data_IF_987825775008
#
_entry.id   IF_987825775008
#
_cell.length_a   1.000
_cell.length_b   1.000
_cell.length_c   1.000
_cell.angle_alpha   90.00
_cell.angle_beta   90.00
_cell.angle_gamma   90.00
#
_symmetry.space_group_name_H-M   'P 1'
#
loop_
_entity.id
_entity.type
_entity.pdbx_description
1 polymer ?
#
# COMPACT_ATOMS: atom_id res chain seq x y z
N UNK A 1 35.58 -14.82 -55.60
CA UNK A 1 33.91 -15.02 -55.06
C UNK A 1 34.28 -15.03 -53.38
N UNK A 2 34.22 -13.84 -53.10
CA UNK A 2 34.22 -13.68 -51.67
C UNK A 2 32.18 -13.91 -51.18
N UNK A 3 32.13 -14.43 -50.02
CA UNK A 3 31.32 -14.95 -49.21
C UNK A 3 30.61 -13.99 -48.10
N UNK A 4 30.26 -12.96 -48.06
CA UNK A 4 29.98 -12.20 -47.07
C UNK A 4 29.05 -12.54 -45.76
N UNK A 5 29.40 -13.46 -44.66
CA UNK A 5 28.40 -14.13 -43.94
C UNK A 5 27.87 -12.54 -43.17
N UNK A 6 26.94 -11.81 -43.43
CA UNK A 6 25.56 -11.03 -41.95
C UNK A 6 25.78 -11.66 -41.24
N UNK A 7 26.27 -11.38 -39.84
CA UNK A 7 25.63 -12.20 -38.59
C UNK A 7 24.81 -11.48 -38.40
N UNK A 8 23.23 -11.63 -37.86
CA UNK A 8 22.14 -10.68 -37.42
C UNK A 8 22.62 -11.14 -35.82
N UNK A 9 23.07 -9.99 -35.02
CA UNK A 9 23.05 -9.59 -34.06
C UNK A 9 21.29 -9.62 -33.41
N UNK A 10 20.65 -10.57 -32.78
CA UNK A 10 19.57 -10.20 -32.09
C UNK A 10 19.79 -10.26 -30.20
N UNK A 11 19.57 -8.63 -30.61
CA UNK A 11 19.33 -8.09 -29.21
C UNK A 11 18.37 -8.57 -28.26
N UNK A 12 18.55 -9.52 -27.65
CA UNK A 12 17.59 -10.19 -26.28
C UNK A 12 17.18 -8.92 -25.25
N UNK A 13 16.74 -7.87 -25.23
CA UNK A 13 16.79 -6.65 -24.27
C UNK A 13 15.32 -6.74 -23.71
N UNK A 14 14.45 -7.89 -24.10
CA UNK A 14 12.97 -7.95 -23.66
C UNK A 14 12.84 -8.95 -21.66
N UNK A 15 14.20 -9.61 -21.40
CA UNK A 15 14.22 -10.08 -20.28
C UNK A 15 14.78 -9.16 -19.28
N UNK A 16 15.73 -7.71 -19.54
CA UNK A 16 16.08 -7.62 -18.59
C UNK A 16 15.21 -6.21 -18.01
N UNK A 17 14.31 -5.37 -18.56
CA UNK A 17 13.12 -4.78 -18.08
C UNK A 17 12.44 -5.37 -17.79
N UNK A 18 11.90 -6.31 -17.99
CA UNK A 18 10.76 -7.32 -17.21
C UNK A 18 10.75 -7.41 -16.07
N UNK A 19 12.54 -8.07 -15.50
CA UNK A 19 12.83 -8.34 -14.45
C UNK A 19 13.07 -6.82 -13.43
N UNK A 20 13.46 -5.74 -13.67
CA UNK A 20 13.59 -4.63 -13.30
C UNK A 20 12.32 -4.05 -13.10
N UNK A 21 11.29 -4.35 -13.80
CA UNK A 21 9.59 -3.71 -13.06
C UNK A 21 9.15 -4.39 -11.78
N UNK A 22 9.15 -6.17 -12.31
CA UNK A 22 8.95 -6.76 -10.99
C UNK A 22 9.94 -6.76 -9.75
N UNK A 23 11.10 -6.18 -9.91
CA UNK A 23 11.59 -5.90 -8.52
C UNK A 23 11.30 -5.02 -8.03
N UNK A 24 10.96 -3.70 -8.97
CA UNK A 24 10.21 -2.60 -8.52
C UNK A 24 9.20 -2.66 -7.64
N UNK A 25 8.00 -3.56 -8.16
CA UNK A 25 6.87 -3.92 -7.60
C UNK A 25 7.12 -4.58 -6.55
N UNK A 26 7.95 -5.45 -6.31
CA UNK A 26 8.57 -5.70 -4.53
C UNK A 26 9.14 -4.93 -3.86
N UNK A 27 9.86 -4.47 -4.52
CA UNK A 27 10.47 -3.15 -3.78
C UNK A 27 8.94 -1.93 -3.08
N UNK A 28 8.56 -1.81 -3.79
CA UNK A 28 7.41 -1.03 -3.96
C UNK A 28 6.33 -1.72 -2.60
N UNK A 29 5.59 -2.81 -2.78
CA UNK A 29 4.94 -3.83 -1.76
C UNK A 29 5.85 -3.69 -0.31
N UNK A 30 6.84 -4.07 -0.21
CA UNK A 30 7.78 -3.84 0.96
C UNK A 30 7.51 -2.47 1.16
N UNK A 31 8.15 -1.24 0.68
CA UNK A 31 7.57 0.09 1.23
C UNK A 31 6.72 0.03 2.09
N UNK A 32 5.41 -0.13 1.50
CA UNK A 32 3.90 -0.20 1.73
C UNK A 32 3.63 -0.91 2.93
N UNK A 33 4.09 -1.98 2.88
CA UNK A 33 3.86 -3.21 3.96
C UNK A 33 4.49 -2.46 5.61
N UNK A 34 5.61 -2.08 5.64
CA UNK A 34 6.43 -1.27 7.05
C UNK A 34 5.81 0.66 6.88
N UNK A 35 5.89 0.89 6.08
CA UNK A 35 4.82 2.03 6.01
C UNK A 35 3.57 2.29 6.95
N UNK A 36 2.67 1.10 6.81
CA UNK A 36 1.27 0.71 7.21
C UNK A 36 1.43 0.24 8.35
N UNK A 37 2.27 -0.56 8.49
CA UNK A 37 2.64 -1.01 10.13
C UNK A 37 3.39 0.26 10.87
N UNK A 38 3.87 0.56 10.72
CA UNK A 38 4.29 1.96 11.65
C UNK A 38 3.70 2.92 11.23
N UNK A 39 2.81 3.63 10.53
CA UNK A 39 1.65 4.60 10.44
C UNK A 39 0.28 3.94 11.42
N UNK A 40 -0.33 2.97 11.19
CA UNK A 40 -1.66 2.11 11.42
C UNK A 40 -1.49 1.27 12.35
N UNK A 41 -0.32 0.62 12.96
CA UNK A 41 -0.53 -0.37 13.89
C UNK A 41 0.44 0.78 15.09
N UNK A 42 1.41 0.78 14.33
CA UNK A 42 2.29 1.22 16.00
C UNK A 42 2.44 3.21 15.88
N UNK A 43 1.54 3.46 14.99
CA UNK A 43 1.14 4.83 15.30
C UNK A 43 2.69 5.86 15.42
N UNK A 44 3.07 5.76 15.03
CA UNK A 44 4.68 6.22 14.83
C UNK A 44 4.85 7.14 13.32
N UNK A 45 4.80 8.34 13.58
CA UNK A 45 4.81 9.36 12.09
C UNK A 45 6.27 9.58 11.94
N UNK A 46 6.72 9.59 12.80
CA UNK A 46 8.37 9.67 13.01
C UNK A 46 8.85 8.62 12.23
N UNK A 47 8.96 7.63 11.99
CA UNK A 47 9.12 6.24 11.51
C UNK A 47 8.26 5.62 10.19
N UNK A 48 7.37 6.31 10.25
CA UNK A 48 6.12 6.28 9.03
C UNK A 48 6.41 7.46 7.79
N UNK A 49 6.98 8.91 8.35
CA UNK A 49 7.13 9.73 7.21
C UNK A 49 8.31 9.59 6.64
N UNK A 50 9.11 8.30 6.90
CA UNK A 50 10.32 8.43 6.06
C UNK A 50 10.07 7.53 4.81
N UNK A 51 8.37 6.56 4.57
CA UNK A 51 8.25 6.49 2.89
C UNK A 51 6.95 7.36 2.76
N UNK A 52 6.75 8.59 2.95
CA UNK A 52 6.36 9.69 2.26
C UNK A 52 6.87 10.60 1.69
N UNK A 53 6.48 10.62 0.46
CA UNK A 53 6.70 11.90 -0.59
C UNK A 53 7.18 13.03 -0.14
N UNK A 54 7.51 14.22 -0.81
CA UNK A 54 7.73 15.92 -0.80
C UNK A 54 5.81 15.91 -0.36
N UNK A 55 5.07 15.32 -1.45
CA UNK A 55 4.09 15.55 -1.55
C UNK A 55 2.97 13.92 -1.13
N UNK A 56 1.58 14.31 -0.50
CA UNK A 56 1.11 12.91 -0.13
C UNK A 56 -0.32 13.46 0.11
N UNK A 57 -0.98 13.23 -1.36
CA UNK A 57 -3.17 13.59 -1.71
C UNK A 57 -3.20 12.32 -1.33
N UNK A 58 -4.67 12.69 -0.16
CA UNK A 58 -5.43 11.84 0.25
C UNK A 58 -6.48 12.06 -0.17
N UNK A 59 -7.14 11.04 -0.63
CA UNK A 59 -8.70 11.16 -1.73
C UNK A 59 -9.52 10.32 -0.09
N UNK A 60 -8.99 9.94 1.09
CA UNK A 60 -10.14 9.47 1.91
C UNK A 60 -10.66 10.59 2.52
N UNK A 61 -11.74 11.39 2.24
CA UNK A 61 -13.00 12.34 2.82
C UNK A 61 -13.17 12.63 4.22
N UNK A 62 -11.98 11.63 5.45
CA UNK A 62 -11.86 11.91 6.74
C UNK A 62 -10.39 12.13 6.71
N UNK A 63 -9.38 12.30 6.10
CA UNK A 63 -8.28 12.63 6.24
C UNK A 63 -7.85 13.89 5.22
N UNK A 64 -7.06 14.77 6.18
CA UNK A 64 -6.66 15.94 5.53
C UNK A 64 -5.38 15.71 4.52
N UNK A 65 -4.81 16.16 3.62
CA UNK A 65 -4.28 16.64 2.57
C UNK A 65 -2.58 16.55 3.44
N UNK A 66 -1.28 16.23 2.87
CA UNK A 66 -0.01 15.98 3.29
C UNK A 66 0.36 15.65 4.44
N UNK A 67 2.16 15.71 4.49
CA UNK A 67 2.62 15.02 6.13
C UNK A 67 1.58 15.39 7.23
N UNK A 68 1.24 16.43 7.86
CA UNK A 68 0.69 17.36 8.37
C UNK A 68 -0.63 16.56 8.82
N UNK A 69 -1.39 16.14 7.55
CA UNK A 69 -2.63 15.87 8.08
C UNK A 69 -2.71 14.21 8.19
N UNK A 70 -1.47 13.24 8.05
CA UNK A 70 -1.22 11.70 8.79
C UNK A 70 -0.79 12.36 9.74
N UNK A 71 -0.16 12.80 10.31
CA UNK A 71 0.51 12.94 11.82
C UNK A 71 -0.91 13.21 12.62
N UNK A 72 -1.88 14.31 12.06
CA UNK A 72 -2.60 14.61 13.11
C UNK A 72 -3.77 13.34 12.55
N UNK A 73 -3.92 12.67 12.17
CA UNK A 73 -4.72 10.97 11.92
C UNK A 73 -4.51 10.02 12.94
N UNK A 74 -2.99 10.07 13.05
CA UNK A 74 -2.13 9.23 13.89
C UNK A 74 -2.17 9.42 15.38
N UNK A 75 -1.92 10.72 15.44
CA UNK A 75 -2.27 11.61 16.65
C UNK A 75 -3.66 10.73 17.12
N UNK A 76 -4.69 11.25 16.29
CA UNK A 76 -6.15 10.86 16.70
C UNK A 76 -6.46 9.48 17.31
N UNK A 77 -5.70 8.94 16.42
CA UNK A 77 -5.87 7.19 16.31
C UNK A 77 -5.24 6.68 18.04
N UNK A 78 -4.20 7.48 18.16
CA UNK A 78 -3.71 7.22 19.52
C UNK A 78 -4.24 7.70 20.43
N UNK A 79 -4.70 8.58 20.76
CA UNK A 79 -5.99 8.97 21.73
C UNK A 79 -7.22 8.08 22.17
N UNK A 80 -7.74 8.28 20.91
CA UNK A 80 -9.02 7.58 20.80
C UNK A 80 -9.27 6.52 20.50
N UNK A 81 -8.31 5.41 19.75
CA UNK A 81 -8.40 3.93 19.71
C UNK A 81 -7.00 3.87 19.58
N UNK A 82 -6.50 3.51 20.97
CA UNK A 82 -4.69 3.06 21.20
C UNK A 82 -5.02 1.74 20.84
N UNK A 83 -6.20 0.96 20.56
CA UNK A 83 -5.47 -0.76 20.52
C UNK A 83 -5.78 -0.91 18.65
N UNK A 84 -6.22 0.64 17.95
CA UNK A 84 -7.03 0.52 16.81
C UNK A 84 -5.37 -0.35 15.70
N UNK A 85 -5.85 -1.69 15.28
CA UNK A 85 -5.15 -2.99 14.55
C UNK A 85 -5.49 -3.16 13.29
N UNK A 86 -4.72 -2.93 12.40
CA UNK A 86 -5.24 -3.66 11.24
C UNK A 86 -4.22 -4.99 10.41
N UNK A 87 -4.52 -5.84 10.44
CA UNK A 87 -4.24 -7.58 9.74
C UNK A 87 -4.05 -6.81 7.87
N UNK A 88 -2.89 -6.66 7.26
CA UNK A 88 -3.38 -7.15 6.02
C UNK A 88 -3.31 -8.49 5.38
N UNK A 89 -4.11 -8.70 4.50
CA UNK A 89 -4.58 -10.24 4.06
C UNK A 89 -4.01 -10.49 2.50
N UNK A 90 -3.80 -9.52 2.10
CA UNK A 90 -3.37 -9.37 0.62
C UNK A 90 -2.83 -8.42 0.19
N UNK A 91 -1.41 -8.44 -0.29
CA UNK A 91 -0.86 -7.27 -1.19
C UNK A 91 -0.35 -7.41 -2.47
N UNK A 92 -1.15 -6.19 -3.16
CA UNK A 92 -0.30 -6.50 -4.91
C UNK A 92 -0.33 -5.39 -5.09
N UNK A 93 0.58 -5.02 -6.44
CA UNK A 93 1.43 -4.13 -7.04
C UNK A 93 1.21 -4.45 -8.41
N UNK A 94 0.61 -3.08 -9.19
CA UNK A 94 1.68 -2.76 -10.61
C UNK A 94 2.07 -1.71 -11.05
N UNK A 95 2.87 -1.68 -11.64
CA UNK A 95 3.88 -0.60 -11.80
C UNK A 95 4.10 0.12 -10.64
N UNK A 96 3.73 1.80 -10.50
CA UNK A 96 3.88 2.41 -9.12
C UNK A 96 2.64 2.38 -8.61
N UNK A 97 2.30 1.07 -8.54
CA UNK A 97 0.60 1.14 -7.31
C UNK A 97 0.71 0.00 -6.94
N UNK A 98 0.42 -0.06 -5.49
CA UNK A 98 0.42 -1.37 -4.32
C UNK A 98 -0.98 -1.02 -3.74
N UNK A 99 -1.47 -2.12 -3.48
CA UNK A 99 -3.00 -2.68 -3.45
C UNK A 99 -3.07 -3.38 -1.96
N UNK A 100 -3.56 -3.03 -0.75
CA UNK A 100 -3.69 -4.21 0.49
C UNK A 100 -5.33 -4.29 0.47
N UNK A 101 -5.41 -5.40 1.04
CA UNK A 101 -7.03 -5.72 1.53
C UNK A 101 -6.53 -5.80 2.88
N UNK A 102 -7.13 -4.92 3.43
CA UNK A 102 -7.22 -5.15 5.32
C UNK A 102 -8.15 -5.58 6.20
N UNK A 103 -7.82 -6.48 7.24
CA UNK A 103 -9.22 -6.60 8.33
C UNK A 103 -8.39 -5.81 9.41
N UNK A 104 -9.52 -4.53 9.26
CA UNK A 104 -9.21 -3.25 10.61
C UNK A 104 -9.74 -3.57 11.79
N UNK A 105 -9.62 -3.82 12.75
CA UNK A 105 -9.80 -3.68 13.71
C UNK A 105 -10.21 -2.46 14.79
N UNK A 106 -10.69 -1.51 15.11
CA UNK A 106 -10.76 -0.39 15.76
C UNK A 106 -10.67 -0.17 17.40
N UNK A 107 -11.45 -0.98 17.92
CA UNK A 107 -11.53 -1.91 19.52
C UNK A 107 -11.29 -2.99 19.28
N UNK A 108 -11.12 -3.53 20.31
CA UNK A 108 -10.78 -5.12 20.86
C UNK A 108 -12.14 -5.70 21.17
N UNK A 109 -12.40 -7.01 20.36
CA UNK A 109 -13.65 -7.91 20.34
C UNK A 109 -14.67 -6.91 19.23
N UNK A 110 -14.58 -6.12 18.89
CA UNK A 110 -15.32 -5.67 17.78
C UNK A 110 -14.65 -6.33 16.11
N UNK A 111 -15.90 -6.51 15.38
CA UNK A 111 -15.88 -7.52 14.31
C UNK A 111 -14.52 -6.30 13.12
N UNK A 112 -14.94 -5.27 12.94
CA UNK A 112 -14.23 -4.52 12.34
C UNK A 112 -14.63 -4.26 10.89
N UNK A 113 -13.44 -3.64 10.55
CA UNK A 113 -14.00 -3.38 8.77
C UNK A 113 -12.87 -3.81 7.93
N UNK A 114 -13.26 -4.26 6.18
CA UNK A 114 -12.77 -4.72 5.41
C UNK A 114 -12.16 -3.32 4.63
N UNK A 115 -11.28 -3.31 4.19
CA UNK A 115 -10.34 -2.12 3.88
C UNK A 115 -10.03 -2.61 2.32
N UNK A 116 -9.83 -2.13 1.58
CA UNK A 116 -9.36 -1.57 0.53
C UNK A 116 -8.47 -0.14 0.53
N UNK A 117 -6.99 -0.37 0.25
CA UNK A 117 -6.46 0.44 0.37
C UNK A 117 -5.50 0.65 -0.75
N UNK A 118 -5.12 1.46 -1.53
CA UNK A 118 -4.83 1.97 -2.99
C UNK A 118 -3.33 3.19 -2.58
N UNK A 119 -2.25 2.66 -2.98
CA UNK A 119 -1.05 3.79 -2.70
C UNK A 119 -0.59 3.56 -4.14
N UNK A 120 -0.16 4.63 -4.32
CA UNK A 120 0.80 5.33 -5.78
C UNK A 120 2.37 5.59 -4.61
N UNK A 121 3.30 5.00 -5.36
CA UNK A 121 4.68 5.72 -5.42
C UNK A 121 5.09 6.07 -6.13
N UNK A 122 6.16 6.90 -5.90
CA UNK A 122 6.89 8.30 -6.70
C UNK A 122 8.84 7.47 -6.09
N UNK A 123 9.63 7.09 -6.91
CA UNK A 123 10.78 6.59 -6.01
C UNK A 123 10.70 6.00 -4.71
N UNK A 124 10.04 5.34 -4.93
CA UNK A 124 9.84 4.21 -3.52
C UNK A 124 9.26 5.07 -2.29
N UNK A 125 8.48 5.79 -2.72
CA UNK A 125 7.99 6.64 -1.56
C UNK A 125 6.17 6.88 -1.83
N UNK A 126 5.45 6.75 -1.20
CA UNK A 126 4.11 7.02 -0.75
C UNK A 126 3.59 8.56 -1.27
N UNK A 127 3.17 8.90 -2.26
CA UNK A 127 2.90 10.19 -2.78
C UNK A 127 1.55 10.58 -2.85
N UNK A 128 0.60 9.22 -2.92
CA UNK A 128 -1.19 9.63 -2.96
C UNK A 128 -1.99 8.35 -2.46
N UNK A 129 -2.84 8.47 -1.51
CA UNK A 129 -3.76 7.06 -1.18
C UNK A 129 -5.27 7.36 -1.47
N UNK A 130 -5.89 6.14 -1.56
CA UNK A 130 -6.82 6.07 -1.61
C UNK A 130 -7.27 4.63 -0.52
N UNK A 131 -8.64 5.17 -0.07
CA UNK A 131 -9.66 3.38 0.55
C UNK A 131 -10.90 3.87 -0.14
N UNK A 132 -11.44 2.54 0.38
CA UNK A 132 -13.02 1.94 0.64
C UNK A 132 -13.15 0.97 1.61
N UNK A 133 -13.92 1.57 2.92
CA UNK A 133 -14.06 0.78 3.41
C UNK A 133 -15.14 0.02 3.77
N UNK A 134 -15.56 -1.08 4.47
CA UNK A 134 -16.97 -1.62 4.76
C UNK A 134 -16.75 -2.49 6.10
N UNK A 135 -18.04 -1.89 6.80
CA UNK A 135 -18.08 -2.82 7.85
C UNK A 135 -18.17 -4.40 7.87
N UNK A 136 -17.83 -4.89 8.92
CA UNK A 136 -18.17 -6.62 8.81
C UNK A 136 -19.43 -6.68 8.96
N UNK A 137 -20.52 -6.89 8.48
CA UNK A 137 -21.48 -7.21 9.31
C UNK A 137 -21.93 -8.12 10.02
N UNK A 138 -22.84 -8.60 11.02
CA UNK A 138 -23.18 -9.06 11.82
C UNK A 138 -23.73 -10.31 11.41
N UNK A 139 -24.48 -10.24 10.29
CA UNK A 139 -25.01 -11.49 9.71
C UNK A 139 -24.95 -10.99 8.21
N UNK A 140 -24.65 -12.17 7.51
CA UNK A 140 -24.29 -12.04 5.79
C UNK A 140 -25.47 -13.36 5.42
N UNK A 141 -25.25 -12.88 4.06
CA UNK A 141 -26.74 -13.50 3.44
C UNK A 141 -25.17 -15.32 2.55
N UNK A 142 -24.10 -15.77 2.84
CA UNK A 142 -23.34 -16.78 2.97
C UNK A 142 -22.18 -16.80 3.89
N UNK A 143 -21.67 -18.01 3.80
CA UNK A 143 -20.85 -18.18 5.31
C UNK A 143 -19.28 -17.82 4.85
N UNK A 144 -19.33 -17.21 3.71
CA UNK A 144 -17.37 -16.87 3.31
C UNK A 144 -16.97 -15.57 4.31
N UNK A 145 -15.93 -15.31 4.62
CA UNK A 145 -15.34 -14.27 5.26
C UNK A 145 -15.42 -13.12 4.34
N UNK A 146 -14.70 -12.27 4.74
CA UNK A 146 -15.26 -10.81 3.65
C UNK A 146 -12.77 -10.83 3.26
N UNK A 147 -12.30 -11.81 3.58
CA UNK A 147 -10.80 -12.00 3.45
C UNK A 147 -10.25 -13.48 2.97
#
# INVERSE_FOLDING_TARGET
MYRLLLAAALATLAPTAYAADAQQMEANKKAVLEFYDLAINKKDFEAASKFIGSRYVQHNPRAADGPEGLKAFLAFLREKFPDYHSDIKRVFADGDYVIVHVHNVPTPGSRGNAIIDIFKLEDGKVVEHWDVRQEIPEQSANSNTMF
#
